data_IF_123671644291
#
_entry.id   IF_123671644291
#
_cell.length_a   1.000
_cell.length_b   1.000
_cell.length_c   1.000
_cell.angle_alpha   90.00
_cell.angle_beta   90.00
_cell.angle_gamma   90.00
#
_symmetry.space_group_name_H-M   'P 1'
#
loop_
_entity.id
_entity.type
_entity.pdbx_description
1 polymer ?
#
# COMPACT_ATOMS: atom_id res chain seq x y z
N UNK A 1 -20.68 8.89 -41.72
CA UNK A 1 -20.94 10.31 -40.44
C UNK A 1 -20.68 8.61 -39.28
N UNK A 2 -20.91 7.57 -38.89
CA UNK A 2 -21.16 6.44 -38.01
C UNK A 2 -19.50 6.06 -37.54
N UNK A 3 -18.35 6.17 -38.55
CA UNK A 3 -16.86 5.78 -38.22
C UNK A 3 -16.36 6.56 -36.93
N UNK A 4 -16.85 7.62 -36.63
CA UNK A 4 -16.56 8.44 -35.23
C UNK A 4 -16.76 8.25 -33.89
N UNK A 5 -17.89 7.45 -33.82
CA UNK A 5 -18.51 6.91 -32.40
C UNK A 5 -17.65 5.86 -32.01
N UNK A 6 -17.19 5.01 -32.70
CA UNK A 6 -16.38 3.34 -32.18
C UNK A 6 -14.89 3.44 -31.92
N UNK A 7 -14.43 4.51 -32.57
CA UNK A 7 -12.68 5.10 -32.14
C UNK A 7 -13.04 5.65 -30.42
N UNK A 8 -14.01 6.52 -30.53
CA UNK A 8 -14.02 7.16 -29.19
C UNK A 8 -14.26 6.35 -28.06
N UNK A 9 -15.50 5.39 -27.91
CA UNK A 9 -15.38 4.44 -27.46
C UNK A 9 -14.33 3.71 -27.07
N UNK A 10 -13.47 2.79 -27.97
CA UNK A 10 -12.50 2.70 -28.11
C UNK A 10 -11.09 2.72 -27.72
N UNK A 11 -11.01 4.02 -27.44
CA UNK A 11 -10.02 5.22 -27.16
C UNK A 11 -9.79 5.46 -25.82
N UNK A 12 -11.16 5.80 -25.28
CA UNK A 12 -12.07 5.81 -23.50
C UNK A 12 -11.37 4.71 -23.15
N UNK A 13 -12.06 3.86 -23.48
CA UNK A 13 -11.47 2.17 -22.77
C UNK A 13 -10.56 1.95 -22.80
N UNK A 14 -8.80 2.13 -23.71
CA UNK A 14 -7.57 2.06 -23.56
C UNK A 14 -7.15 3.35 -22.68
N UNK A 15 -7.35 4.18 -22.76
CA UNK A 15 -7.07 5.22 -21.61
C UNK A 15 -7.61 4.83 -20.18
N UNK A 16 -8.57 4.21 -19.92
CA UNK A 16 -9.42 3.95 -18.71
C UNK A 16 -8.64 2.39 -17.87
N UNK A 17 -8.15 1.65 -18.67
CA UNK A 17 -7.35 0.86 -18.59
C UNK A 17 -6.07 1.13 -18.56
N UNK A 18 -4.90 1.98 -18.73
CA UNK A 18 -4.10 2.73 -18.99
C UNK A 18 -3.21 3.46 -17.39
N UNK A 19 -4.08 3.81 -17.14
CA UNK A 19 -4.46 4.66 -15.60
C UNK A 19 -4.83 4.31 -14.47
N UNK A 20 -5.37 3.20 -14.51
CA UNK A 20 -5.62 2.28 -13.08
C UNK A 20 -4.62 2.67 -12.17
N UNK A 21 -4.70 3.60 -11.12
CA UNK A 21 -3.78 3.21 -9.84
C UNK A 21 -4.50 2.11 -9.35
N UNK A 22 -2.98 1.23 -8.76
CA UNK A 22 -3.22 0.44 -7.75
C UNK A 22 -2.18 0.70 -6.72
N UNK A 23 -3.33 0.65 -5.43
CA UNK A 23 -2.52 0.18 -4.46
C UNK A 23 -2.35 -0.67 -4.02
N UNK A 24 -1.52 -1.58 -2.96
CA UNK A 24 -1.80 -2.71 -1.79
C UNK A 24 -1.42 -1.98 -0.85
N UNK A 25 -2.41 -2.58 0.00
CA UNK A 25 -2.13 -2.30 1.37
C UNK A 25 -1.53 -3.71 2.52
N UNK A 26 -0.49 -3.88 2.77
CA UNK A 26 0.20 -4.58 3.74
C UNK A 26 -0.24 -4.44 5.24
N UNK A 27 -1.00 -5.13 5.68
CA UNK A 27 -1.60 -4.29 6.92
C UNK A 27 -2.18 -6.24 7.80
N UNK A 28 -1.81 -6.15 9.50
CA UNK A 28 -2.46 -7.26 9.97
C UNK A 28 -3.76 -7.29 10.21
N UNK A 29 -4.49 -6.64 9.90
CA UNK A 29 -5.73 -6.53 10.48
C UNK A 29 -6.87 -5.70 8.69
N UNK A 30 -6.83 -6.89 7.78
CA UNK A 30 -7.47 -6.27 6.33
C UNK A 30 -9.13 -5.98 6.60
N UNK A 31 -9.84 -6.20 7.81
CA UNK A 31 -10.84 -6.29 8.25
C UNK A 31 -11.46 -4.84 8.45
N UNK A 32 -10.66 -4.00 8.80
CA UNK A 32 -10.67 -2.66 9.27
C UNK A 32 -10.78 -1.73 8.03
N UNK A 33 -10.75 -2.22 6.61
CA UNK A 33 -10.60 -1.39 5.46
C UNK A 33 -11.83 -1.70 4.87
N UNK A 34 -12.93 -2.91 4.94
CA UNK A 34 -13.88 -3.15 4.67
C UNK A 34 -14.86 -2.38 4.82
N UNK A 35 -15.80 -1.28 5.55
CA UNK A 35 -16.65 -0.31 5.27
C UNK A 35 -15.96 0.77 4.35
N UNK A 36 -15.19 1.13 4.90
CA UNK A 36 -14.52 2.37 4.48
C UNK A 36 -14.10 2.35 2.70
N UNK A 37 -13.74 1.34 2.87
CA UNK A 37 -13.58 1.15 1.34
C UNK A 37 -14.82 0.95 -0.22
N UNK A 38 -16.17 0.24 0.47
CA UNK A 38 -16.74 -0.31 0.39
C UNK A 38 -17.84 0.99 -0.05
N UNK A 39 -17.65 2.24 0.38
CA UNK A 39 -18.34 3.63 0.42
C UNK A 39 -17.89 4.50 -0.62
N UNK A 40 -19.10 5.58 -0.53
CA UNK A 40 -18.62 7.14 -1.14
C UNK A 40 -17.83 7.12 -2.73
N UNK A 41 -17.04 7.62 -2.46
CA UNK A 41 -15.73 8.23 -3.96
C UNK A 41 -14.89 7.17 -3.89
N UNK A 42 -14.52 6.26 -3.00
CA UNK A 42 -13.71 4.95 -2.95
C UNK A 42 -14.28 3.82 -3.77
N UNK A 43 -15.18 3.84 -3.33
CA UNK A 43 -16.59 2.52 -3.74
C UNK A 43 -16.69 3.02 -5.33
N UNK A 44 -17.37 4.22 -5.68
CA UNK A 44 -16.94 4.83 -6.86
C UNK A 44 -16.00 4.58 -7.77
N UNK A 45 -15.00 4.99 -7.59
CA UNK A 45 -13.63 4.93 -8.23
C UNK A 45 -13.27 3.69 -8.54
N UNK A 46 -13.65 2.67 -7.33
CA UNK A 46 -13.24 1.12 -8.29
C UNK A 46 -13.94 0.61 -9.16
N UNK A 47 -15.09 0.90 -8.48
CA UNK A 47 -16.50 0.90 -9.86
C UNK A 47 -16.14 1.36 -10.63
N UNK A 48 -15.52 2.59 -11.23
CA UNK A 48 -15.11 2.85 -12.26
C UNK A 48 -13.47 2.45 -13.29
N UNK A 49 -12.95 1.96 -12.33
CA UNK A 49 -11.89 1.10 -12.62
C UNK A 49 -10.48 2.46 -12.47
N UNK A 50 -10.76 3.23 -11.65
CA UNK A 50 -10.12 4.21 -11.81
C UNK A 50 -8.92 4.04 -10.81
N UNK A 51 -9.18 3.52 -9.39
CA UNK A 51 -8.32 2.47 -8.78
C UNK A 51 -8.65 1.28 -8.80
N UNK A 52 -8.08 0.62 -8.04
CA UNK A 52 -7.79 -0.59 -7.70
C UNK A 52 -6.92 -1.11 -6.35
N UNK A 53 -7.86 -1.43 -5.22
CA UNK A 53 -7.07 -1.49 -3.74
C UNK A 53 -7.21 -3.16 -3.83
N UNK A 54 -6.35 -3.81 -3.33
CA UNK A 54 -5.37 -5.04 -2.87
C UNK A 54 -5.12 -4.88 -0.99
N UNK A 55 -6.10 -6.13 -0.64
CA UNK A 55 -5.51 -6.08 1.24
C UNK A 55 -4.68 -7.03 1.15
N UNK A 56 -3.77 -6.69 1.50
CA UNK A 56 -2.74 -8.13 2.01
C UNK A 56 -2.24 -8.48 3.43
N UNK A 57 -3.14 -9.52 4.16
CA UNK A 57 -2.85 -10.07 5.32
C UNK A 57 -1.05 -10.44 5.75
N UNK A 58 -0.64 -9.60 6.36
CA UNK A 58 0.81 -10.20 6.45
C UNK A 58 0.84 -11.67 7.21
N UNK A 59 0.01 -11.95 7.80
CA UNK A 59 0.20 -13.07 8.81
C UNK A 59 -0.31 -14.27 7.87
N UNK A 60 -0.20 -14.03 6.54
CA UNK A 60 0.08 -14.87 5.68
C UNK A 60 1.34 -15.35 4.72
N UNK A 61 2.18 -14.10 5.12
CA UNK A 61 3.59 -14.66 4.57
C UNK A 61 4.49 -15.09 5.84
N UNK A 62 4.36 -15.10 7.06
CA UNK A 62 4.47 -15.93 8.36
C UNK A 62 5.12 -17.36 8.16
N UNK A 63 6.33 -17.95 8.73
CA UNK A 63 6.70 -19.31 8.55
C UNK A 63 6.27 -20.41 9.13
N UNK A 64 6.07 -19.79 10.49
CA UNK A 64 5.73 -20.59 11.18
C UNK A 64 3.93 -21.09 10.94
N UNK A 65 3.42 -22.18 11.94
CA UNK A 65 1.88 -23.01 11.94
C UNK A 65 1.22 -21.56 12.66
N UNK A 66 2.11 -20.77 13.73
CA UNK A 66 1.40 -19.91 14.15
C UNK A 66 0.99 -18.37 13.63
N UNK A 67 1.66 -18.53 12.64
CA UNK A 67 1.43 -17.29 11.85
C UNK A 67 2.34 -15.89 12.40
N UNK A 68 3.37 -15.88 13.04
CA UNK A 68 3.75 -14.78 13.88
C UNK A 68 4.81 -13.89 13.33
N UNK A 69 4.24 -12.81 13.22
CA UNK A 69 4.88 -11.86 12.57
C UNK A 69 5.54 -10.86 13.26
N UNK A 70 5.50 -10.88 14.68
CA UNK A 70 6.07 -10.06 15.35
C UNK A 70 7.40 -10.52 16.18
N UNK A 71 8.57 -9.87 16.69
CA UNK A 71 9.60 -10.05 17.84
C UNK A 71 9.56 -8.91 18.53
N UNK A 72 10.60 -9.63 19.70
CA UNK A 72 11.14 -8.66 20.55
C UNK A 72 11.92 -7.44 19.84
N UNK A 73 11.94 -6.09 20.21
CA UNK A 73 13.15 -5.47 19.69
C UNK A 73 14.94 -5.84 19.91
N UNK A 74 15.25 -5.77 19.09
CA UNK A 74 16.82 -6.17 19.31
C UNK A 74 17.60 -5.35 20.10
N UNK A 75 17.38 -4.32 20.23
CA UNK A 75 18.15 -3.09 21.00
C UNK A 75 17.46 -3.60 22.79
N UNK A 76 16.42 -4.37 22.76
CA UNK A 76 15.84 -4.36 24.14
C UNK A 76 14.75 -3.30 24.24
N UNK A 77 13.73 -3.20 25.11
CA UNK A 77 12.58 -2.29 25.54
C UNK A 77 11.49 -3.56 25.72
N UNK A 78 10.60 -2.45 25.92
CA UNK A 78 8.77 -2.99 26.23
C UNK A 78 8.58 -3.08 24.63
N UNK A 79 7.01 -3.68 24.57
CA UNK A 79 6.27 -4.14 23.54
C UNK A 79 7.03 -4.81 22.59
N UNK A 80 6.28 -4.77 20.98
CA UNK A 80 6.87 -6.20 19.71
C UNK A 80 7.44 -5.40 18.79
N UNK A 81 7.77 -5.73 17.77
CA UNK A 81 7.87 -5.00 16.81
C UNK A 81 7.46 -6.26 15.26
N UNK A 82 6.91 -5.10 14.54
CA UNK A 82 6.79 -6.42 13.18
C UNK A 82 7.87 -6.93 12.57
N UNK A 83 8.19 -7.94 12.24
CA UNK A 83 8.97 -8.47 11.47
C UNK A 83 9.48 -8.35 9.83
N UNK A 84 10.87 -8.16 9.37
CA UNK A 84 11.33 -7.27 8.36
C UNK A 84 11.34 -9.00 7.13
N UNK A 85 11.21 -9.80 7.87
CA UNK A 85 10.66 -11.54 6.78
C UNK A 85 9.27 -11.21 6.48
N UNK A 86 8.44 -11.45 6.66
CA UNK A 86 6.77 -11.62 6.56
C UNK A 86 6.41 -10.02 5.59
N UNK A 87 7.17 -8.87 5.83
CA UNK A 87 7.13 -8.03 4.97
C UNK A 87 7.76 -7.96 3.54
N UNK A 88 8.51 -8.31 3.70
CA UNK A 88 9.76 -8.23 2.46
C UNK A 88 8.88 -8.96 1.68
N UNK A 89 8.38 -10.41 2.12
CA UNK A 89 7.91 -11.03 1.30
C UNK A 89 6.49 -10.74 0.55
N UNK A 90 5.67 -9.78 1.44
CA UNK A 90 4.56 -9.12 1.49
C UNK A 90 4.82 -8.38 0.04
N UNK A 91 5.69 -7.51 0.48
CA UNK A 91 6.38 -6.20 -0.79
C UNK A 91 6.68 -6.90 -2.02
N UNK A 92 7.38 -8.47 -2.08
CA UNK A 92 7.72 -8.48 -3.51
C UNK A 92 7.18 -9.40 -3.65
N UNK A 93 6.03 -10.02 -3.20
CA UNK A 93 4.34 -10.24 -3.62
C UNK A 93 3.88 -9.66 -4.75
N UNK A 94 3.82 -8.23 -4.48
CA UNK A 94 2.95 -6.99 -4.81
C UNK A 94 3.94 -6.81 -5.99
N UNK A 95 5.30 -6.90 -6.16
CA UNK A 95 6.24 -5.47 -7.02
C UNK A 95 6.42 -6.72 -7.89
N UNK A 96 6.05 -8.16 -7.90
CA UNK A 96 5.91 -9.21 -9.41
C UNK A 96 5.53 -9.00 -10.38
N UNK A 97 4.25 -8.13 -10.67
CA UNK A 97 3.10 -7.32 -11.71
C UNK A 97 4.40 -6.41 -12.46
N UNK A 98 4.20 -5.91 -11.19
CA UNK A 98 4.67 -4.10 -11.56
C UNK A 98 6.08 -4.13 -12.26
N UNK A 99 7.07 -4.97 -11.35
CA UNK A 99 8.26 -4.92 -12.27
C UNK A 99 8.45 -5.65 -13.68
N UNK A 100 7.59 -6.30 -13.78
CA UNK A 100 7.72 -7.35 -15.12
C UNK A 100 6.90 -6.31 -16.10
N UNK A 101 6.03 -5.62 -16.01
CA UNK A 101 5.48 -4.44 -16.86
C UNK A 101 5.51 -3.01 -16.60
N UNK A 102 7.09 -2.70 -15.98
CA UNK A 102 7.75 -1.48 -15.96
C UNK A 102 7.15 -0.84 -15.50
N UNK A 103 5.99 -0.88 -14.39
CA UNK A 103 5.16 0.25 -13.53
C UNK A 103 6.00 1.00 -12.86
N UNK A 104 5.39 2.53 -12.57
CA UNK A 104 5.88 2.85 -11.79
C UNK A 104 5.52 2.52 -10.51
N UNK A 105 6.33 2.58 -9.26
CA UNK A 105 5.74 1.96 -8.53
C UNK A 105 6.61 3.05 -7.10
N UNK A 106 5.83 2.77 -5.82
CA UNK A 106 6.15 3.13 -4.55
C UNK A 106 5.94 2.24 -3.47
N UNK A 107 7.25 2.54 -2.43
CA UNK A 107 6.67 1.26 -1.14
C UNK A 107 6.69 2.72 -0.57
N UNK A 108 5.80 2.39 0.85
CA UNK A 108 5.41 3.23 1.65
C UNK A 108 5.16 3.21 3.25
N UNK A 109 6.37 3.17 3.95
CA UNK A 109 5.87 2.87 5.22
C UNK A 109 5.04 3.70 6.25
N UNK A 110 4.18 3.97 6.76
CA UNK A 110 3.79 4.94 7.86
C UNK A 110 4.51 4.98 8.97
N UNK A 111 4.93 6.04 9.01
CA UNK A 111 5.56 6.37 11.17
C UNK A 111 5.47 7.96 11.10
N UNK A 112 5.67 7.44 12.37
CA UNK A 112 5.17 9.46 12.68
C UNK A 112 6.64 10.20 12.67
N UNK A 113 7.74 9.32 12.40
CA UNK A 113 8.41 9.89 11.86
C UNK A 113 9.34 10.27 10.58
N UNK A 114 7.85 9.75 10.00
CA UNK A 114 7.97 10.09 7.74
C UNK A 114 7.70 11.75 7.94
N UNK A 115 7.80 11.75 6.72
CA UNK A 115 7.65 13.22 5.82
C UNK A 115 6.21 13.20 6.04
N UNK A 116 5.80 14.68 6.33
CA UNK A 116 4.14 14.95 6.53
C UNK A 116 3.30 14.65 5.13
N UNK A 117 2.71 14.08 5.03
CA UNK A 117 1.33 13.76 4.08
C UNK A 117 1.29 15.56 3.83
N UNK A 118 1.13 15.70 2.35
CA UNK A 118 0.96 17.26 2.26
C UNK A 118 -0.09 16.83 0.70
N UNK A 119 -0.85 17.73 0.02
CA UNK A 119 -1.28 17.56 -0.77
C UNK A 119 -0.78 17.58 -2.12
N UNK A 120 0.86 18.15 -1.77
CA UNK A 120 2.25 18.14 -3.15
C UNK A 120 2.06 17.23 -3.14
N UNK A 121 2.74 16.53 -2.09
CA UNK A 121 2.73 15.12 -2.05
C UNK A 121 1.61 13.71 -2.59
N UNK A 122 0.31 14.37 -2.22
CA UNK A 122 -0.66 13.11 -2.88
C UNK A 122 -0.64 13.75 -4.28
N UNK A 123 -0.59 14.55 -4.92
CA UNK A 123 -0.25 15.25 -6.65
C UNK A 123 1.12 14.50 -7.50
N UNK A 124 1.93 14.18 -6.29
CA UNK A 124 2.96 13.44 -7.03
C UNK A 124 2.98 11.73 -6.90
N UNK A 125 2.23 11.38 -5.94
CA UNK A 125 1.91 9.72 -5.76
C UNK A 125 0.77 9.36 -6.80
N UNK A 126 0.04 10.14 -7.02
CA UNK A 126 -1.58 9.83 -8.36
C UNK A 126 -0.58 9.73 -9.49
N UNK A 127 0.86 9.91 -10.07
CA UNK A 127 1.64 9.86 -10.86
C UNK A 127 1.79 8.80 -11.38
N UNK A 128 1.62 8.02 -10.46
CA UNK A 128 2.21 6.55 -9.99
C UNK A 128 1.72 5.55 -10.79
N UNK A 129 1.99 4.46 -11.17
CA UNK A 129 0.90 2.74 -11.42
C UNK A 129 0.85 2.22 -10.60
N UNK A 130 1.45 1.96 -9.31
CA UNK A 130 1.16 1.54 -8.22
C UNK A 130 1.85 2.23 -6.69
N UNK A 131 0.91 2.19 -5.57
CA UNK A 131 1.71 2.01 -4.69
C UNK A 131 1.40 1.12 -3.26
N UNK A 132 2.39 0.66 -2.72
CA UNK A 132 2.72 -0.25 -1.87
C UNK A 132 2.71 0.28 -0.63
N UNK A 133 1.78 0.24 -0.02
CA UNK A 133 1.20 0.91 1.89
C UNK A 133 1.44 -0.68 2.85
N UNK A 134 2.52 -0.13 3.82
CA UNK A 134 2.74 -0.81 4.86
C UNK A 134 2.49 -0.15 6.23
N UNK A 135 1.28 -0.94 6.44
CA UNK A 135 0.83 -0.41 7.85
C UNK A 135 1.52 -1.21 9.13
N UNK A 136 2.59 0.07 9.83
CA UNK A 136 2.69 -1.03 11.49
C UNK A 136 1.99 -0.86 12.23
N UNK A 137 1.95 -1.52 12.58
CA UNK A 137 1.37 -2.16 14.66
C UNK A 137 2.45 -1.98 15.58
N UNK A 138 1.80 -2.27 16.34
CA UNK A 138 2.67 -2.32 17.84
C UNK A 138 3.94 -0.37 18.24
N UNK A 139 5.20 -1.29 18.69
CA UNK A 139 6.32 -0.31 18.42
C UNK A 139 6.91 -0.02 17.44
N UNK A 140 6.03 -0.63 16.37
CA UNK A 140 6.59 -0.33 15.04
C UNK A 140 6.65 -1.49 14.00
N UNK A 141 7.51 -1.18 13.14
CA UNK A 141 8.53 -2.24 12.46
C UNK A 141 10.26 -2.65 12.49
N UNK A 142 10.73 -3.20 12.33
CA UNK A 142 12.17 -3.54 12.00
C UNK A 142 12.71 -2.19 11.06
N UNK A 143 13.60 -1.99 11.65
CA UNK A 143 14.46 -0.96 11.04
C UNK A 143 15.01 -1.10 9.66
N UNK A 144 15.22 -2.55 9.37
CA UNK A 144 15.60 -2.49 8.33
C UNK A 144 14.57 -2.87 6.78
N UNK A 145 13.13 -2.64 7.48
CA UNK A 145 12.16 -2.29 6.69
C UNK A 145 11.94 -0.68 5.96
N UNK A 146 12.59 0.25 7.30
CA UNK A 146 12.37 1.65 6.54
C UNK A 146 14.04 1.57 5.73
N UNK A 147 14.78 1.34 6.07
CA UNK A 147 15.90 1.33 5.31
C UNK A 147 16.64 0.24 3.81
N UNK A 148 15.49 -0.50 3.90
CA UNK A 148 16.37 -1.45 3.15
C UNK A 148 14.65 -1.68 1.94
N UNK A 149 13.36 -1.60 2.20
CA UNK A 149 12.25 -1.80 1.61
C UNK A 149 11.68 -1.16 1.52
N UNK A 150 11.10 0.14 2.07
CA UNK A 150 10.52 0.83 1.80
C UNK A 150 11.38 2.32 1.11
N UNK A 151 10.73 2.55 0.15
CA UNK A 151 11.46 3.84 -0.72
C UNK A 151 11.02 5.29 -0.04
N UNK A 152 9.75 5.34 0.81
CA UNK A 152 9.46 6.55 1.50
C UNK A 152 8.89 6.28 3.32
N UNK A 153 9.40 7.04 3.90
CA UNK A 153 8.61 7.36 5.25
C UNK A 153 7.46 8.17 5.17
N UNK A 154 6.11 8.46 5.57
CA UNK A 154 5.44 9.27 5.69
C UNK A 154 4.04 8.82 6.93
N UNK A 155 4.25 10.34 7.56
CA UNK A 155 3.87 10.74 8.60
C UNK A 155 2.32 11.44 8.04
N UNK A 156 1.22 11.28 8.48
CA UNK A 156 -0.41 11.84 8.41
C UNK A 156 -0.31 13.30 9.20
N UNK A 157 -0.04 13.17 10.38
CA UNK A 157 0.34 14.35 11.40
C UNK A 157 1.38 14.18 12.06
N UNK A 158 1.61 15.27 13.38
CA UNK A 158 2.31 15.39 14.01
C UNK A 158 1.02 14.93 15.67
N UNK A 159 1.17 13.40 15.55
CA UNK A 159 0.77 12.73 16.70
C UNK A 159 0.96 11.74 16.08
N UNK A 160 0.80 10.67 17.51
CA UNK A 160 0.97 8.78 17.13
C UNK A 160 -0.39 8.19 17.06
N UNK A 161 -0.49 7.46 16.38
CA UNK A 161 -1.58 6.87 16.28
C UNK A 161 -0.70 4.87 16.48
N UNK A 162 -2.27 4.15 16.91
CA UNK A 162 -1.86 2.24 17.14
C UNK A 162 -1.60 2.10 16.04
N UNK A 163 -1.48 2.37 14.92
CA UNK A 163 -1.22 1.28 13.44
C UNK A 163 -1.49 2.69 12.30
N UNK A 164 -0.81 2.03 10.92
CA UNK A 164 -0.87 2.96 9.78
C UNK A 164 -2.25 2.33 9.19
N UNK A 165 -3.01 1.77 10.00
CA UNK A 165 -4.32 1.67 8.93
C UNK A 165 -5.59 3.12 8.53
#
# INVERSE_FOLDING_TARGET
MLLSLGNQIFWKKIYCLAFMLKFDIITIFPEIFSSYLGESLIARAQKKKLIKINLHNLRKFAKDRHKTIDDRPFGGGLGMVLQVEPIFKAVKECLIYGIKHKQKHKVILFTPRGKKFDQKLAYKLSKLDQIIFICGRYEGVDERVAQKIADMEISIGDYDLMGGE
#
